data_IF_125614760962
#
_entry.id   IF_125614760962
#
_cell.length_a   1.000
_cell.length_b   1.000
_cell.length_c   1.000
_cell.angle_alpha   90.00
_cell.angle_beta   90.00
_cell.angle_gamma   90.00
#
_symmetry.space_group_name_H-M   'P 1'
#
loop_
_entity.id
_entity.type
_entity.pdbx_description
1 polymer ?
#
# COMPACT_ATOMS: atom_id res chain seq x y z
N UNK A 1 -33.37 22.98 -13.00
CA UNK A 1 -32.11 22.97 -12.39
C UNK A 1 -31.84 21.67 -11.53
N UNK A 2 -32.67 20.75 -11.24
CA UNK A 2 -32.26 20.24 -10.57
C UNK A 2 -31.79 18.55 -11.30
N UNK A 3 -32.66 18.69 -12.41
CA UNK A 3 -31.63 17.80 -13.41
C UNK A 3 -30.22 17.73 -14.21
N UNK A 4 -29.51 19.78 -13.96
CA UNK A 4 -28.18 20.00 -14.78
C UNK A 4 -27.26 19.43 -13.54
N UNK A 5 -27.93 19.40 -11.83
CA UNK A 5 -27.31 19.09 -10.80
C UNK A 5 -26.87 17.54 -11.27
N UNK A 6 -27.87 16.63 -11.01
CA UNK A 6 -28.07 15.42 -11.44
C UNK A 6 -26.92 14.85 -12.35
N UNK A 7 -26.79 15.38 -14.05
CA UNK A 7 -26.16 15.34 -14.69
C UNK A 7 -24.82 15.50 -15.05
N UNK A 8 -24.64 16.16 -14.38
CA UNK A 8 -23.23 16.86 -13.69
C UNK A 8 -22.55 16.01 -12.39
N UNK A 9 -23.09 15.58 -11.80
CA UNK A 9 -22.55 14.74 -10.38
C UNK A 9 -22.80 13.20 -11.74
N UNK A 10 -23.33 12.99 -12.02
CA UNK A 10 -23.03 11.77 -12.79
C UNK A 10 -21.46 12.10 -13.72
N UNK A 11 -21.27 12.51 -14.80
CA UNK A 11 -20.57 12.73 -15.18
C UNK A 11 -19.24 13.00 -14.43
N UNK A 12 -19.54 13.63 -13.27
CA UNK A 12 -18.22 13.78 -12.62
C UNK A 12 -18.37 12.09 -11.38
N UNK A 13 -18.59 11.30 -11.43
CA UNK A 13 -18.91 9.97 -10.92
C UNK A 13 -18.02 8.93 -11.65
N UNK A 14 -18.93 9.38 -13.00
CA UNK A 14 -17.76 8.83 -14.08
C UNK A 14 -16.65 8.83 -14.94
N UNK A 15 -16.52 10.08 -14.57
CA UNK A 15 -14.89 10.54 -14.75
C UNK A 15 -14.10 10.08 -13.56
N UNK A 16 -14.64 9.79 -12.39
CA UNK A 16 -13.68 9.42 -11.09
C UNK A 16 -13.45 7.90 -11.28
N UNK A 17 -14.39 7.02 -11.56
CA UNK A 17 -15.01 5.85 -11.87
C UNK A 17 -13.54 5.15 -13.06
N UNK A 18 -13.37 6.06 -13.99
CA UNK A 18 -12.57 5.83 -15.04
C UNK A 18 -11.19 6.09 -14.95
N UNK A 19 -10.67 7.57 -13.86
CA UNK A 19 -9.62 7.23 -13.44
C UNK A 19 -9.55 6.31 -12.62
N UNK A 20 -10.27 5.86 -11.48
CA UNK A 20 -9.61 4.67 -10.61
C UNK A 20 -9.59 3.04 -11.26
N UNK A 21 -10.82 3.33 -12.68
CA UNK A 21 -10.14 2.31 -13.39
C UNK A 21 -8.73 1.86 -14.69
N UNK A 22 -7.96 3.45 -14.50
CA UNK A 22 -6.35 3.41 -14.97
C UNK A 22 -5.59 3.04 -14.24
N UNK A 23 -4.26 2.10 -14.95
CA UNK A 23 -3.04 1.25 -14.13
C UNK A 23 -3.08 2.84 -13.18
N UNK A 24 -2.54 3.96 -13.14
CA UNK A 24 -2.41 4.88 -12.46
C UNK A 24 -3.34 5.18 -11.31
N UNK A 25 -4.82 4.90 -11.45
CA UNK A 25 -5.96 5.05 -10.47
C UNK A 25 -5.42 3.93 -9.30
N UNK A 26 -5.53 2.51 -9.86
CA UNK A 26 -5.03 0.84 -9.03
C UNK A 26 -3.51 1.38 -8.47
N UNK A 27 -2.78 1.71 -8.73
CA UNK A 27 -1.82 1.82 -8.05
C UNK A 27 -1.07 3.19 -7.06
N UNK A 28 -2.18 4.06 -7.93
CA UNK A 28 -2.07 5.36 -6.34
C UNK A 28 -3.25 4.97 -5.22
N UNK A 29 -4.39 4.15 -5.55
CA UNK A 29 -5.08 3.93 -4.62
C UNK A 29 -4.41 2.84 -3.60
N UNK A 30 -3.70 1.67 -4.29
CA UNK A 30 -2.96 0.56 -3.32
C UNK A 30 -1.83 1.13 -2.55
N UNK A 31 -1.28 2.03 -3.19
CA UNK A 31 -0.24 2.85 -2.01
C UNK A 31 -0.84 3.67 -1.32
N UNK A 32 -2.07 4.59 -1.26
CA UNK A 32 -2.54 5.03 -0.44
C UNK A 32 -2.80 4.40 0.44
N UNK A 33 -4.02 3.45 0.00
CA UNK A 33 -4.82 2.24 1.07
C UNK A 33 -3.18 1.60 2.18
N UNK A 34 -2.55 1.16 1.33
CA UNK A 34 -1.23 0.39 2.11
C UNK A 34 -0.44 1.87 3.15
N UNK A 35 -0.06 3.21 2.90
CA UNK A 35 0.27 4.02 3.33
C UNK A 35 -0.54 4.33 4.70
N UNK A 36 -2.33 4.52 4.65
CA UNK A 36 -3.14 4.42 5.51
C UNK A 36 -3.16 3.56 6.81
N UNK A 37 -3.16 1.88 5.77
CA UNK A 37 -2.68 1.12 6.89
C UNK A 37 -1.52 1.26 7.69
N UNK A 38 -0.53 1.53 7.07
CA UNK A 38 1.00 1.83 7.71
C UNK A 38 0.65 2.85 8.99
N UNK A 39 -0.09 3.92 8.62
CA UNK A 39 -0.34 4.33 9.58
C UNK A 39 -1.01 4.57 10.67
N UNK A 40 -1.92 3.40 10.84
CA UNK A 40 -3.24 3.16 11.13
C UNK A 40 -2.18 2.25 12.38
N UNK A 41 -1.65 1.29 11.84
CA UNK A 41 -1.28 0.23 12.67
C UNK A 41 -0.49 0.84 13.49
N UNK A 42 0.86 1.49 12.84
CA UNK A 42 1.48 1.92 13.97
C UNK A 42 1.32 2.70 15.32
N UNK A 43 0.08 3.58 15.17
CA UNK A 43 -0.29 4.80 15.64
C UNK A 43 -1.54 3.54 16.48
N UNK A 44 -1.92 2.33 16.52
CA UNK A 44 -2.02 1.65 17.35
C UNK A 44 -1.75 1.20 18.33
N UNK A 45 -0.41 0.50 17.39
CA UNK A 45 0.87 0.12 18.09
C UNK A 45 1.16 1.10 19.15
N UNK A 46 1.57 2.11 19.25
CA UNK A 46 2.34 3.24 19.77
C UNK A 46 1.35 3.18 21.35
N UNK A 47 -0.16 3.17 21.39
CA UNK A 47 -0.85 3.26 22.32
C UNK A 47 -0.39 1.88 23.27
N UNK A 48 -0.40 0.39 22.76
CA UNK A 48 -0.86 -0.47 23.10
C UNK A 48 0.77 -1.51 23.47
N UNK A 49 1.46 -1.11 22.90
CA UNK A 49 2.85 -1.58 23.16
C UNK A 49 4.18 -0.28 24.02
N UNK A 50 5.22 -1.17 24.21
CA UNK A 50 6.36 -0.27 24.60
C UNK A 50 7.02 0.10 23.86
N UNK A 51 7.31 1.77 24.02
CA UNK A 51 7.89 2.24 22.77
C UNK A 51 9.57 1.57 21.84
N UNK A 52 9.92 0.95 22.64
CA UNK A 52 10.87 -0.17 22.52
C UNK A 52 10.54 -1.27 21.07
N UNK A 53 9.16 -1.40 21.26
CA UNK A 53 8.37 -2.56 20.49
C UNK A 53 8.51 -1.69 18.96
N UNK A 54 8.21 -0.99 19.08
CA UNK A 54 7.47 -0.30 18.07
C UNK A 54 8.53 -0.68 16.46
N UNK A 55 10.27 0.25 16.51
CA UNK A 55 10.88 0.02 15.77
C UNK A 55 11.20 -1.32 15.15
N UNK A 56 11.16 -2.50 16.28
CA UNK A 56 10.76 -3.94 16.02
C UNK A 56 10.03 -4.24 14.89
N UNK A 57 8.64 -3.64 15.32
CA UNK A 57 7.17 -4.62 14.55
C UNK A 57 7.28 -3.82 13.66
N UNK A 58 7.87 -2.34 13.31
CA UNK A 58 7.98 -2.24 11.67
C UNK A 58 7.63 -2.72 10.52
N UNK A 59 9.04 -3.47 10.42
CA UNK A 59 9.11 -4.31 8.72
C UNK A 59 7.81 -5.44 8.79
N UNK A 60 7.06 -5.87 9.67
CA UNK A 60 5.80 -6.52 9.71
C UNK A 60 4.86 -6.28 9.41
N UNK A 61 4.56 -4.42 10.04
CA UNK A 61 3.63 -3.53 9.34
C UNK A 61 3.39 -3.15 8.52
N UNK A 62 5.15 -2.70 7.97
CA UNK A 62 5.43 -2.47 6.15
C UNK A 62 5.14 -3.92 5.54
N UNK A 63 5.00 -4.90 5.48
CA UNK A 63 5.14 -5.98 5.09
C UNK A 63 3.83 -6.54 4.86
N UNK A 64 3.50 -6.36 5.37
CA UNK A 64 1.66 -6.96 5.72
C UNK A 64 1.24 -6.22 4.92
N UNK A 65 1.33 -4.57 4.69
CA UNK A 65 0.75 -3.22 4.24
C UNK A 65 0.95 -3.31 2.65
N UNK A 66 2.42 -4.24 2.76
CA UNK A 66 3.07 -4.55 0.98
C UNK A 66 2.55 -5.77 0.42
N UNK A 67 2.20 -6.58 0.90
CA UNK A 67 1.03 -7.43 0.70
C UNK A 67 0.19 -7.51 0.25
N UNK A 68 -0.69 -6.69 0.98
CA UNK A 68 -2.03 -6.18 1.06
C UNK A 68 -2.09 -5.70 -0.47
N UNK A 69 -0.98 -4.23 -0.46
CA UNK A 69 -1.18 -3.69 -1.74
C UNK A 69 -0.64 -4.49 -3.15
N UNK A 70 0.63 -5.34 -2.93
CA UNK A 70 0.60 -6.03 -3.99
C UNK A 70 -0.56 -6.97 -4.75
N UNK A 71 -1.30 -7.52 -3.75
CA UNK A 71 -2.40 -8.34 -4.07
C UNK A 71 -3.49 -7.41 -4.42
N UNK A 72 -3.75 -6.47 -4.41
CA UNK A 72 -5.02 -5.57 -4.85
C UNK A 72 -4.39 -5.05 -6.15
N UNK A 73 -3.57 -4.68 -6.21
CA UNK A 73 -2.41 -4.36 -7.59
C UNK A 73 -2.81 -5.39 -8.89
N UNK A 74 -2.86 -6.63 -8.33
CA UNK A 74 -3.31 -7.99 -9.34
C UNK A 74 -4.18 -8.16 -9.61
N UNK A 75 -5.18 -8.00 -8.41
CA UNK A 75 -6.46 -7.99 -7.85
C UNK A 75 -7.65 -7.27 -8.88
N UNK A 76 -7.24 -6.06 -9.12
CA UNK A 76 -7.71 -4.95 -9.45
C UNK A 76 -6.86 -4.52 -11.10
N UNK A 77 -5.58 -4.71 -11.07
CA UNK A 77 -5.09 -4.60 -12.78
C UNK A 77 -5.05 -5.59 -13.46
N UNK A 78 -5.20 -6.80 -13.62
CA UNK A 78 -5.24 -7.90 -14.10
C UNK A 78 -3.99 -8.04 -14.53
N UNK A 79 -4.08 -9.02 -15.37
CA UNK A 79 -2.63 -9.88 -16.46
C UNK A 79 -1.79 -8.85 -16.79
N UNK A 80 -2.18 -7.61 -17.35
CA UNK A 80 -1.89 -6.81 -18.22
C UNK A 80 -0.91 -5.34 -17.27
N UNK A 81 -1.38 -5.55 -15.92
CA UNK A 81 -0.60 -4.25 -15.51
C UNK A 81 0.53 -3.64 -15.44
N UNK A 82 0.71 -2.62 -16.23
CA UNK A 82 1.85 -2.42 -16.95
C UNK A 82 3.17 -1.77 -15.86
N UNK A 83 3.82 -2.62 -16.10
CA UNK A 83 5.20 -2.75 -15.50
C UNK A 83 4.76 -2.86 -13.68
N UNK A 84 4.26 -3.88 -13.39
CA UNK A 84 4.41 -4.45 -12.43
C UNK A 84 5.54 -4.05 -11.77
N UNK A 85 6.03 -5.04 -11.39
CA UNK A 85 7.79 -5.20 -10.84
C UNK A 85 7.72 -3.57 -10.45
N UNK A 86 8.27 -2.65 -10.64
CA UNK A 86 8.67 -1.18 -10.77
C UNK A 86 7.44 -0.93 -9.82
N UNK A 87 6.16 -0.88 -10.24
CA UNK A 87 5.20 -0.40 -9.79
C UNK A 87 4.91 -1.23 -7.99
N UNK A 88 5.33 -2.54 -8.02
CA UNK A 88 5.76 -3.16 -6.45
C UNK A 88 6.77 -2.50 -5.76
N UNK A 89 7.90 -2.65 -6.56
CA UNK A 89 9.05 -1.76 -5.93
C UNK A 89 9.18 0.09 -5.65
N UNK A 90 7.76 0.48 -6.19
CA UNK A 90 7.68 1.98 -6.12
C UNK A 90 6.54 1.97 -4.74
N UNK A 91 5.60 0.91 -4.46
CA UNK A 91 5.16 0.69 -3.52
C UNK A 91 5.61 0.50 -2.28
N UNK A 92 6.39 -0.33 -2.21
CA UNK A 92 7.54 -0.92 -1.26
C UNK A 92 8.44 0.21 -0.65
N UNK A 93 8.79 0.99 -1.51
CA UNK A 93 9.47 2.02 -1.51
C UNK A 93 8.55 3.30 -0.50
N UNK A 94 7.04 3.71 -0.80
CA UNK A 94 6.32 4.85 -0.43
C UNK A 94 6.18 4.16 0.91
N UNK A 95 5.78 2.89 1.10
CA UNK A 95 4.96 2.19 2.92
C UNK A 95 6.46 2.65 3.72
N UNK A 96 7.96 2.32 3.11
CA UNK A 96 8.66 2.50 4.27
C UNK A 96 9.13 4.06 4.04
N UNK A 97 8.83 4.44 3.71
CA UNK A 97 9.36 5.91 3.78
C UNK A 97 8.20 6.61 4.56
N UNK A 98 7.12 6.38 4.26
CA UNK A 98 5.92 6.51 5.32
C UNK A 98 6.26 5.68 6.58
N UNK A 99 6.25 4.66 6.68
CA UNK A 99 6.78 3.72 8.08
C UNK A 99 7.38 4.85 9.37
N UNK A 100 8.66 5.29 8.18
CA UNK A 100 9.95 5.70 9.00
C UNK A 100 9.64 7.02 9.17
N UNK A 101 9.06 7.81 8.45
CA UNK A 101 8.31 9.03 8.75
C UNK A 101 7.38 9.07 10.08
N UNK A 102 6.67 8.23 10.39
CA UNK A 102 5.40 7.79 11.00
C UNK A 102 6.30 7.71 12.62
N UNK A 103 7.01 6.86 12.30
CA UNK A 103 8.04 6.58 13.36
C UNK A 103 8.95 7.11 14.03
N UNK A 104 9.53 8.17 13.16
CA UNK A 104 9.97 9.66 13.67
C UNK A 104 8.96 10.26 14.15
N UNK A 105 7.82 10.74 14.05
CA UNK A 105 6.65 11.46 14.61
C UNK A 105 6.57 10.79 15.66
N UNK A 106 5.99 9.74 16.23
CA UNK A 106 5.30 8.74 17.38
C UNK A 106 6.69 8.91 18.08
N UNK A 107 7.96 8.72 17.82
CA UNK A 107 9.15 8.38 18.49
C UNK A 107 10.64 9.47 18.30
N UNK A 108 10.32 10.56 18.79
CA UNK A 108 10.89 11.32 17.72
C UNK A 108 12.41 11.66 18.45
N UNK A 109 12.68 10.48 19.50
CA UNK A 109 14.16 10.16 20.13
C UNK A 109 14.84 9.10 19.06
N UNK A 110 13.98 8.85 18.11
CA UNK A 110 14.91 7.60 17.61
C UNK A 110 15.63 7.95 16.41
N UNK A 111 16.76 7.21 15.77
CA UNK A 111 17.59 8.40 14.60
C UNK A 111 16.76 8.08 13.44
N UNK A 112 16.86 9.10 13.00
CA UNK A 112 15.87 9.18 11.48
C UNK A 112 17.08 8.37 10.44
N UNK A 113 17.96 8.04 10.75
CA UNK A 113 18.98 7.53 9.46
C UNK A 113 20.03 6.03 10.12
N UNK A 114 19.03 5.16 10.57
CA UNK A 114 19.38 4.03 11.02
C UNK A 114 19.08 3.28 9.53
N UNK A 115 20.36 2.72 8.72
CA UNK A 115 20.37 2.15 7.98
C UNK A 115 20.16 0.49 7.51
N UNK A 116 20.06 0.13 8.79
CA UNK A 116 19.95 -0.80 8.90
C UNK A 116 18.67 -1.43 8.97
N UNK A 117 17.63 -0.71 9.38
CA UNK A 117 16.37 -0.71 9.94
C UNK A 117 15.61 -0.30 8.31
N UNK A 118 15.98 0.79 7.80
CA UNK A 118 15.71 0.86 6.42
C UNK A 118 15.99 -0.70 5.51
N UNK A 119 17.16 -1.50 5.55
CA UNK A 119 17.64 -2.27 5.02
C UNK A 119 16.69 -3.23 5.18
N UNK A 120 16.34 -3.91 6.37
CA UNK A 120 15.51 -4.95 7.00
C UNK A 120 13.90 -4.18 6.59
N UNK A 121 13.62 -3.24 6.78
CA UNK A 121 12.10 -2.86 6.30
C UNK A 121 12.06 -2.87 4.77
N UNK A 122 12.77 -2.38 4.10
CA UNK A 122 12.68 -2.07 2.86
C UNK A 122 12.53 -3.81 1.84
N UNK A 123 13.95 -4.52 2.06
CA UNK A 123 13.65 -5.74 2.06
C UNK A 123 12.61 -6.47 2.25
N UNK A 124 12.07 -6.81 3.70
CA UNK A 124 10.58 -7.21 3.50
C UNK A 124 9.86 -6.48 3.25
N UNK A 125 9.60 -4.87 3.14
CA UNK A 125 8.84 -4.43 1.82
C UNK A 125 8.52 -5.27 0.66
N UNK A 126 9.83 -4.71 -0.10
CA UNK A 126 9.41 -5.69 -1.16
C UNK A 126 9.54 -7.00 -1.70
N UNK A 127 9.30 -8.25 -0.74
CA UNK A 127 9.69 -9.61 -0.24
C UNK A 127 8.18 -9.95 -0.35
N UNK A 128 7.34 -9.17 0.62
CA UNK A 128 5.82 -8.91 0.71
C UNK A 128 4.76 -8.83 0.17
N UNK A 129 5.47 -7.57 -1.21
CA UNK A 129 4.57 -6.97 -2.02
C UNK A 129 4.79 -7.65 -3.35
N UNK A 130 5.90 -8.45 -3.67
CA UNK A 130 5.63 -9.93 -4.78
C UNK A 130 5.34 -10.64 -4.39
N UNK A 131 5.13 -11.20 -2.75
CA UNK A 131 4.69 -12.20 -2.24
C UNK A 131 2.76 -12.20 -2.69
N UNK A 132 2.34 -10.89 -2.25
CA UNK A 132 0.77 -10.74 -2.39
C UNK A 132 0.94 -10.29 -3.85
N UNK A 133 1.56 -9.65 -4.62
CA UNK A 133 1.06 -10.02 -6.07
C UNK A 133 1.28 -11.82 -6.40
N UNK A 134 2.07 -12.07 -5.92
CA UNK A 134 2.02 -13.82 -6.35
C UNK A 134 0.25 -14.57 -5.84
N UNK A 135 0.02 -14.40 -5.26
CA UNK A 135 -1.29 -14.68 -4.53
C UNK A 135 -2.30 -14.42 -5.15
N UNK A 136 -2.07 -13.30 -5.16
CA UNK A 136 -3.38 -12.12 -6.46
C UNK A 136 -3.38 -12.50 -7.54
N UNK A 137 -2.14 -13.27 -8.71
CA UNK A 137 -2.30 -13.74 -9.71
C UNK A 137 -2.71 -14.84 -9.52
N UNK A 138 -2.42 -16.02 -8.16
CA UNK A 138 -2.67 -17.87 -8.32
C UNK A 138 -4.25 -17.29 -8.04
N UNK A 139 -5.03 -16.22 -7.03
CA UNK A 139 -6.23 -16.72 -7.16
C UNK A 139 -7.27 -15.38 -8.49
N UNK A 140 -6.95 -15.49 -9.19
CA UNK A 140 -7.40 -14.94 -10.73
C UNK A 140 -7.47 -16.43 -11.55
N UNK A 141 -6.62 -17.33 -11.65
CA UNK A 141 -5.87 -18.23 -11.84
C UNK A 141 -7.27 -19.74 -11.94
N UNK A 142 -7.53 -19.09 -10.28
CA UNK A 142 -8.76 -20.17 -9.88
C UNK A 142 -9.81 -19.77 -10.41
N UNK A 143 -9.91 -18.00 -10.43
CA UNK A 143 -11.90 -17.89 -10.35
C UNK A 143 -11.83 -18.06 -12.20
N UNK A 144 -10.90 -18.58 -13.05
CA UNK A 144 -10.97 -18.19 -14.45
C UNK A 144 -11.20 -19.96 -14.60
N UNK A 145 -10.97 -20.63 -13.66
CA UNK A 145 -10.98 -22.52 -13.98
C UNK A 145 -12.10 -23.07 -13.14
N UNK A 146 -13.16 -22.47 -12.66
CA UNK A 146 -14.83 -22.22 -12.23
C UNK A 146 -15.78 -21.74 -13.29
#
# INVERSE_FOLDING_TARGET
>A
MLNICVDTARVTIESIKQVFASPLGIFLYAALSGMIGVVILLAFFSMVLAESALPVLLPFVISFNGATSGFYLVDKGGDRFPHLRISLVGISCLLVVSGCFVLTILLPWESMLDGTRYLITGAAAVFFSFFGAWIGSKSKNMDRAS
#
